data_IF_371155140447
#
_entry.id   IF_371155140447
#
_cell.length_a   1.000
_cell.length_b   1.000
_cell.length_c   1.000
_cell.angle_alpha   90.00
_cell.angle_beta   90.00
_cell.angle_gamma   90.00
#
_symmetry.space_group_name_H-M   'P 1'
#
loop_
_entity.id
_entity.type
_entity.pdbx_description
1 polymer ?
#
# COMPACT_ATOMS: atom_id res chain seq x y z
N UNK A 1 -16.81 12.50 -5.24
CA UNK A 1 -16.31 13.31 -4.69
C UNK A 1 -14.68 12.86 -3.90
N UNK A 2 -13.45 13.43 -3.30
CA UNK A 2 -12.37 12.32 -3.00
C UNK A 2 -12.81 11.41 -1.46
N UNK A 3 -13.76 11.78 -0.95
CA UNK A 3 -14.20 11.12 -0.33
C UNK A 3 -14.45 9.44 -0.79
N UNK A 4 -15.90 9.82 -1.59
CA UNK A 4 -15.49 8.16 -2.18
C UNK A 4 -14.98 7.65 -2.95
N UNK A 5 -13.81 8.02 -3.23
CA UNK A 5 -12.93 7.65 -3.83
C UNK A 5 -11.60 7.32 -2.96
N UNK A 6 -11.62 7.59 -1.85
CA UNK A 6 -10.86 7.17 -0.67
C UNK A 6 -11.49 6.06 0.01
N UNK A 7 -13.17 6.11 0.63
CA UNK A 7 -13.56 5.18 0.82
C UNK A 7 -14.87 4.26 -0.35
N UNK A 8 -13.89 3.57 -1.12
CA UNK A 8 -14.81 2.94 -1.99
C UNK A 8 -15.85 2.29 -1.85
N UNK A 9 -16.09 1.39 -0.51
CA UNK A 9 -17.25 0.99 -0.57
C UNK A 9 -17.78 1.59 0.45
N UNK A 10 -18.99 0.95 1.08
CA UNK A 10 -19.98 1.92 1.92
C UNK A 10 -19.58 1.85 3.17
N UNK A 11 -18.92 3.27 3.91
CA UNK A 11 -18.68 3.49 5.12
C UNK A 11 -19.60 2.52 6.51
N UNK A 12 -19.18 2.21 7.25
CA UNK A 12 -19.46 2.14 8.43
C UNK A 12 -18.72 3.55 9.26
N UNK A 13 -19.31 4.77 9.99
CA UNK A 13 -18.98 5.75 10.46
C UNK A 13 -18.70 5.75 12.35
N UNK A 14 -17.90 6.31 12.77
CA UNK A 14 -17.37 5.57 14.00
C UNK A 14 -16.38 4.83 14.51
N UNK A 15 -16.34 4.02 15.56
CA UNK A 15 -14.76 2.96 15.59
C UNK A 15 -14.51 2.31 14.28
N UNK A 16 -15.21 2.47 13.27
CA UNK A 16 -14.70 1.36 12.05
C UNK A 16 -13.97 2.07 11.28
N UNK A 17 -13.87 3.42 11.30
CA UNK A 17 -12.97 4.16 10.24
C UNK A 17 -12.44 5.55 10.54
N UNK A 18 -11.60 5.96 9.89
CA UNK A 18 -11.17 7.57 9.93
C UNK A 18 -10.39 7.61 8.70
N UNK A 19 -10.17 9.40 8.41
CA UNK A 19 -9.74 10.08 7.46
C UNK A 19 -9.57 11.16 8.17
N UNK A 20 -8.29 11.56 7.21
CA UNK A 20 -7.61 13.11 7.10
C UNK A 20 -7.99 13.88 5.57
N UNK A 21 -9.19 13.44 4.85
CA UNK A 21 -9.65 14.10 4.05
C UNK A 21 -10.48 15.33 4.78
N UNK A 22 -9.76 16.67 4.66
CA UNK A 22 -10.68 18.22 4.90
C UNK A 22 -11.84 18.25 4.45
N UNK A 23 -12.90 18.75 5.34
CA UNK A 23 -14.06 19.35 5.40
C UNK A 23 -15.07 18.20 5.72
N UNK A 24 -14.50 16.78 6.12
CA UNK A 24 -15.26 15.91 6.43
C UNK A 24 -15.93 16.04 7.88
N UNK A 25 -16.64 15.82 8.08
CA UNK A 25 -17.48 16.05 9.14
C UNK A 25 -16.46 14.60 10.54
N UNK A 26 -15.77 14.46 11.35
CA UNK A 26 -14.77 13.64 12.16
C UNK A 26 -13.83 13.16 11.63
N UNK A 27 -13.20 14.19 10.22
CA UNK A 27 -11.67 14.63 10.17
C UNK A 27 -10.30 14.92 10.98
N UNK A 28 -9.57 13.77 11.00
CA UNK A 28 -8.64 14.06 11.83
C UNK A 28 -7.01 14.89 10.44
N UNK A 29 -6.70 15.59 11.61
CA UNK A 29 -5.40 16.08 11.36
C UNK A 29 -4.25 15.04 10.66
N UNK A 30 -3.67 15.25 9.05
CA UNK A 30 -2.96 14.81 9.10
C UNK A 30 -1.53 14.61 9.82
N UNK A 31 -1.05 13.95 10.17
CA UNK A 31 0.27 14.19 11.22
C UNK A 31 0.50 13.00 12.15
N UNK A 32 1.67 12.65 12.86
CA UNK A 32 1.74 11.89 13.57
C UNK A 32 1.08 11.25 14.62
N UNK A 33 0.10 12.36 15.25
CA UNK A 33 -0.86 11.82 15.93
C UNK A 33 -1.82 11.05 15.42
N UNK A 34 -2.41 11.07 14.27
CA UNK A 34 -3.44 10.27 13.16
C UNK A 34 -2.57 8.55 12.78
N UNK A 35 -1.40 9.14 12.24
CA UNK A 35 -0.46 7.94 11.11
C UNK A 35 -0.09 7.26 12.69
N UNK A 36 0.59 7.21 13.57
CA UNK A 36 0.80 6.72 14.64
C UNK A 36 1.81 6.07 14.22
N UNK A 37 2.95 6.55 13.87
CA UNK A 37 3.95 5.96 13.21
C UNK A 37 5.25 5.08 14.27
N UNK A 38 5.57 3.59 13.46
CA UNK A 38 6.64 3.41 14.23
C UNK A 38 7.19 2.15 13.16
N UNK A 39 8.01 1.56 13.91
CA UNK A 39 9.51 1.23 12.61
C UNK A 39 9.99 2.40 11.97
N UNK A 40 10.10 3.85 12.51
CA UNK A 40 10.28 4.55 11.33
C UNK A 40 12.33 4.59 11.29
N UNK A 41 12.39 4.20 9.74
CA UNK A 41 13.53 4.16 9.57
C UNK A 41 14.22 5.90 9.53
N UNK A 42 15.05 6.13 10.53
CA UNK A 42 15.71 7.76 11.16
C UNK A 42 16.04 8.29 9.87
N UNK A 43 16.71 7.45 9.28
CA UNK A 43 17.21 8.49 8.04
C UNK A 43 16.47 8.78 7.53
N UNK A 44 15.26 8.77 6.69
CA UNK A 44 14.05 9.15 6.40
C UNK A 44 13.31 9.63 7.06
N UNK A 45 13.37 10.78 7.87
CA UNK A 45 12.22 11.39 8.76
C UNK A 45 10.76 11.64 8.23
N UNK A 46 9.91 11.49 8.55
CA UNK A 46 8.45 12.47 7.93
C UNK A 46 8.70 13.64 8.05
N UNK A 47 8.33 14.09 6.76
CA UNK A 47 7.79 15.57 6.30
C UNK A 47 6.70 15.90 6.09
N UNK A 48 5.86 16.87 6.75
CA UNK A 48 4.45 17.25 6.26
C UNK A 48 5.02 18.39 5.93
N UNK A 49 4.49 19.04 4.75
CA UNK A 49 4.19 20.22 3.80
C UNK A 49 3.20 20.06 2.88
N UNK A 50 3.48 21.71 2.07
CA UNK A 50 2.46 21.50 1.12
C UNK A 50 2.87 21.14 -0.45
N UNK A 51 2.52 20.33 -0.80
CA UNK A 51 2.65 20.35 -2.25
C UNK A 51 2.76 21.10 -3.07
N UNK A 52 3.24 21.21 -4.41
CA UNK A 52 3.46 22.41 -5.39
C UNK A 52 2.12 22.93 -5.49
N UNK A 53 0.92 22.84 -5.38
CA UNK A 53 -0.39 23.42 -5.14
C UNK A 53 -1.07 23.86 -4.17
N UNK A 54 -0.13 23.54 -2.81
CA UNK A 54 -0.73 24.25 -1.87
C UNK A 54 -1.23 23.34 -0.41
N UNK A 55 -1.68 21.64 -1.24
CA UNK A 55 -1.99 21.15 -0.49
C UNK A 55 -1.20 20.34 0.83
N UNK A 56 -1.66 20.25 1.68
CA UNK A 56 -0.78 19.53 2.79
C UNK A 56 -0.28 18.20 2.46
N UNK A 57 0.69 17.54 2.81
CA UNK A 57 0.81 16.29 2.24
C UNK A 57 1.87 16.03 3.27
N UNK A 58 2.00 14.45 3.57
CA UNK A 58 3.60 13.64 3.55
C UNK A 58 4.23 13.77 2.08
N UNK A 59 5.49 13.95 2.91
CA UNK A 59 6.41 14.25 1.33
C UNK A 59 7.31 12.91 1.64
N UNK A 60 7.68 12.43 0.48
CA UNK A 60 8.87 11.79 0.08
C UNK A 60 9.79 11.99 -0.84
N UNK A 61 11.24 12.06 -0.54
CA UNK A 61 12.17 12.40 -1.29
C UNK A 61 13.14 11.45 -1.80
N UNK A 62 13.21 11.10 -3.10
CA UNK A 62 14.12 10.79 -3.69
C UNK A 62 15.24 11.36 -3.94
N UNK A 63 16.51 11.57 -3.37
CA UNK A 63 18.05 11.82 -4.23
C UNK A 63 18.43 11.34 -5.55
N UNK A 64 19.02 11.66 -6.55
CA UNK A 64 19.67 10.94 -7.38
C UNK A 64 20.11 10.36 -6.89
N UNK A 65 20.13 9.06 -7.74
CA UNK A 65 21.01 7.71 -7.14
C UNK A 65 20.32 6.89 -5.97
N UNK A 66 19.32 7.38 -5.28
CA UNK A 66 18.77 6.64 -4.31
C UNK A 66 17.69 5.44 -5.35
N UNK A 67 18.18 3.90 -4.76
CA UNK A 67 17.38 2.74 -4.73
C UNK A 67 16.98 1.94 -3.57
N UNK A 68 15.86 1.74 -3.43
CA UNK A 68 15.84 0.65 -1.79
C UNK A 68 15.82 1.25 -0.73
N UNK A 69 15.56 0.84 0.71
CA UNK A 69 15.73 1.52 1.85
C UNK A 69 17.24 1.43 2.12
N UNK A 70 17.72 0.51 1.70
CA UNK A 70 19.32 0.16 2.14
C UNK A 70 20.89 0.37 1.56
N UNK A 71 20.43 1.66 0.26
CA UNK A 71 21.94 1.56 -0.15
C UNK A 71 21.55 3.83 0.02
N UNK A 72 23.02 3.87 -0.27
CA UNK A 72 23.17 5.27 -0.45
C UNK A 72 23.36 6.01 -1.49
N UNK A 73 22.55 6.96 -1.76
CA UNK A 73 21.88 7.98 -0.98
C UNK A 73 20.45 6.92 -0.69
N UNK A 74 20.67 7.46 1.00
CA UNK A 74 18.86 7.14 1.15
C UNK A 74 17.79 7.95 0.55
N UNK A 75 16.41 7.42 -0.28
CA UNK A 75 15.15 8.01 -0.54
C UNK A 75 14.18 7.25 -0.29
N UNK A 76 13.43 8.24 -0.16
CA UNK A 76 11.76 7.90 0.43
C UNK A 76 11.63 8.20 1.59
N UNK A 77 10.29 7.37 2.07
CA UNK A 77 9.56 7.22 3.33
C UNK A 77 9.93 5.96 3.30
N UNK A 78 9.99 5.63 4.91
CA UNK A 78 9.46 3.91 5.66
C UNK A 78 9.37 4.14 6.89
N UNK A 79 7.75 3.57 7.53
CA UNK A 79 7.73 3.60 9.09
C UNK A 79 6.13 2.43 8.32
N UNK A 80 5.58 1.74 9.62
CA UNK A 80 4.52 1.24 9.80
C UNK A 80 3.43 2.03 10.72
N UNK A 81 2.23 2.26 10.35
CA UNK A 81 1.00 2.57 11.07
C UNK A 81 0.42 1.97 11.54
N UNK A 82 -0.39 1.78 12.47
CA UNK A 82 -1.46 1.26 12.36
C UNK A 82 -3.13 2.44 12.27
N UNK A 83 -2.69 3.31 12.40
CA UNK A 83 -3.86 4.40 12.64
C UNK A 83 -4.31 4.89 14.31
N UNK A 84 -5.58 5.46 14.40
CA UNK A 84 -5.54 5.35 15.67
C UNK A 84 -6.26 4.90 16.68
N UNK A 85 -5.83 4.68 17.82
CA UNK A 85 -6.08 3.75 18.61
C UNK A 85 -7.98 2.94 18.39
N UNK A 86 -8.62 3.86 17.96
CA UNK A 86 -10.30 3.70 18.20
C UNK A 86 -10.39 2.87 17.16
N UNK A 87 -9.61 2.58 16.54
CA UNK A 87 -10.08 2.00 15.07
C UNK A 87 -8.82 0.33 15.21
N UNK A 88 -9.29 -0.72 15.61
CA UNK A 88 -8.64 -1.55 15.50
C UNK A 88 -8.78 -2.85 14.13
N UNK A 89 -7.79 -2.51 13.19
CA UNK A 89 -7.95 -3.39 12.36
C UNK A 89 -7.48 -4.81 12.74
N UNK A 90 -7.49 -5.04 13.71
CA UNK A 90 -7.06 -6.49 14.09
C UNK A 90 -8.16 -7.31 14.34
N UNK A 91 -9.22 -7.05 14.22
CA UNK A 91 -10.91 -6.90 14.62
C UNK A 91 -11.19 -6.95 12.96
N UNK A 92 -10.70 -6.53 12.30
CA UNK A 92 -11.18 -6.48 10.67
C UNK A 92 -11.15 -8.02 10.00
N UNK A 93 -12.26 -8.18 9.20
CA UNK A 93 -12.19 -9.53 8.15
C UNK A 93 -11.89 -8.80 6.72
N UNK A 94 -12.26 -7.84 6.94
CA UNK A 94 -11.77 -6.56 5.48
C UNK A 94 -11.78 -5.26 5.59
N UNK A 95 -11.02 -5.03 5.60
CA UNK A 95 -10.48 -3.33 5.48
C UNK A 95 -10.32 -2.82 3.93
N UNK A 96 -10.70 -1.40 4.61
CA UNK A 96 -10.04 -0.57 2.77
C UNK A 96 -8.88 0.33 3.58
N UNK A 97 -8.14 0.90 2.79
CA UNK A 97 -6.68 1.92 2.82
C UNK A 97 -7.24 2.77 1.34
N UNK A 98 -6.91 3.96 1.87
CA UNK A 98 -6.89 4.84 0.73
C UNK A 98 -6.11 6.05 0.78
N UNK A 99 -5.85 7.07 -0.25
CA UNK A 99 -4.86 7.72 -0.02
C UNK A 99 -4.92 8.80 -1.63
N UNK A 100 -4.64 9.75 -1.74
CA UNK A 100 -4.28 10.60 -2.68
C UNK A 100 -2.60 10.68 -2.66
N UNK A 101 -2.21 10.86 -4.05
CA UNK A 101 -0.68 10.65 -3.99
C UNK A 101 -0.42 11.61 -5.24
N UNK A 102 0.69 12.19 -5.26
CA UNK A 102 0.96 13.35 -6.42
C UNK A 102 2.56 12.57 -6.87
N UNK A 103 3.00 12.49 -8.09
CA UNK A 103 4.04 12.41 -8.41
C UNK A 103 4.65 14.06 -9.03
N UNK A 104 5.23 14.55 -8.80
CA UNK A 104 5.90 16.00 -8.74
C UNK A 104 5.97 16.28 -10.23
N UNK A 105 5.70 17.34 -11.04
CA UNK A 105 5.92 17.47 -12.10
C UNK A 105 7.19 17.22 -13.04
N UNK A 106 7.00 16.55 -14.29
CA UNK A 106 8.29 15.97 -15.01
C UNK A 106 8.67 14.23 -13.98
N UNK A 107 8.02 13.82 -13.28
CA UNK A 107 8.94 12.33 -12.63
C UNK A 107 9.68 11.59 -13.36
N UNK A 108 10.51 11.02 -13.26
CA UNK A 108 11.17 10.74 -13.69
C UNK A 108 11.25 8.94 -13.41
N UNK A 109 10.05 8.02 -13.78
CA UNK A 109 9.37 7.00 -13.10
C UNK A 109 10.48 5.84 -12.97
N UNK A 110 11.89 6.09 -14.16
CA UNK A 110 12.67 4.82 -14.45
C UNK A 110 11.64 3.28 -13.90
N UNK A 111 12.56 1.98 -13.52
CA UNK A 111 12.20 0.81 -13.63
C UNK A 111 10.65 0.58 -12.54
N UNK A 112 10.63 1.85 -11.90
CA UNK A 112 9.50 1.59 -10.90
C UNK A 112 9.94 1.43 -9.28
N UNK A 113 8.91 1.93 -8.46
CA UNK A 113 9.61 1.89 -7.23
C UNK A 113 7.82 1.25 -6.55
N UNK A 114 7.78 1.63 -4.92
CA UNK A 114 7.15 1.07 -4.19
C UNK A 114 6.04 1.92 -3.81
N UNK A 115 4.78 1.79 -3.62
CA UNK A 115 3.89 2.73 -2.81
C UNK A 115 3.42 1.93 -1.36
N UNK A 116 2.65 2.76 -0.48
CA UNK A 116 2.18 2.17 0.20
C UNK A 116 0.52 1.13 0.36
N UNK A 117 0.21 0.59 0.98
CA UNK A 117 -0.49 -0.62 1.19
C UNK A 117 -0.96 -1.26 2.84
N UNK A 118 -1.57 -1.93 2.67
CA UNK A 118 -1.92 -2.68 3.76
C UNK A 118 -0.96 -3.68 4.40
N UNK A 119 -0.76 -4.29 5.40
CA UNK A 119 -0.23 -5.33 5.99
C UNK A 119 -0.82 -6.30 6.96
N UNK A 120 -0.50 -7.66 6.64
CA UNK A 120 -0.97 -8.36 8.27
C UNK A 120 -0.14 -9.37 8.71
N UNK A 121 -0.99 -10.40 9.04
CA UNK A 121 -0.11 -11.95 10.07
C UNK A 121 -0.27 -12.03 10.88
N UNK A 122 0.41 -13.16 11.55
CA UNK A 122 -0.24 -14.22 12.55
C UNK A 122 0.45 -13.04 14.31
N UNK A 123 1.42 -11.97 14.09
CA UNK A 123 1.85 -11.27 14.89
C UNK A 123 2.21 -10.01 14.10
N UNK A 124 2.08 -8.81 14.83
CA UNK A 124 2.84 -7.78 14.26
C UNK A 124 3.92 -7.56 13.82
N UNK A 125 4.88 -8.22 14.75
CA UNK A 125 6.57 -8.56 14.24
C UNK A 125 6.93 -9.43 13.24
N UNK A 126 6.22 -10.25 13.49
CA UNK A 126 6.27 -11.56 12.47
C UNK A 126 5.48 -10.94 10.56
N UNK A 127 4.72 -9.99 11.03
CA UNK A 127 4.28 -8.96 9.74
C UNK A 127 5.02 -8.04 9.01
N UNK A 128 6.13 -7.50 10.00
CA UNK A 128 6.94 -6.23 9.61
C UNK A 128 8.09 -7.07 8.78
N UNK A 129 7.99 -6.24 7.72
CA UNK A 129 9.10 -6.99 6.50
C UNK A 129 8.73 -8.06 5.82
N UNK A 130 7.61 -8.40 5.60
CA UNK A 130 7.19 -9.32 4.23
C UNK A 130 6.75 -8.11 3.13
N UNK A 131 8.19 -8.63 2.84
CA UNK A 131 8.15 -7.90 1.79
C UNK A 131 9.91 -8.23 1.37
N UNK A 132 11.04 -7.63 0.62
CA UNK A 132 12.24 -7.52 0.37
C UNK A 132 12.54 -8.65 -0.23
N UNK A 133 12.23 -9.90 -0.28
CA UNK A 133 12.75 -11.06 -0.68
C UNK A 133 12.56 -11.78 1.08
N UNK A 134 11.94 -11.74 2.07
CA UNK A 134 11.39 -12.37 2.69
C UNK A 134 9.69 -12.89 2.44
N UNK A 135 9.52 -13.70 2.37
CA UNK A 135 8.02 -14.23 2.51
C UNK A 135 7.63 -16.02 3.16
N UNK A 136 6.50 -15.52 4.24
CA UNK A 136 6.23 -16.58 4.75
C UNK A 136 4.27 -16.59 4.88
N UNK A 137 4.31 -17.56 4.90
CA UNK A 137 3.20 -18.30 5.35
C UNK A 137 2.19 -17.43 6.74
N UNK A 138 2.78 -17.11 7.17
CA UNK A 138 2.20 -16.47 8.45
C UNK A 138 2.16 -15.11 7.95
N UNK A 139 2.37 -14.56 7.24
CA UNK A 139 2.28 -13.43 6.85
C UNK A 139 1.65 -12.82 5.75
N UNK A 140 1.22 -11.52 5.37
CA UNK A 140 1.30 -11.37 3.91
C UNK A 140 1.28 -9.46 3.82
N UNK A 141 1.57 -8.75 2.43
CA UNK A 141 1.52 -7.63 2.14
C UNK A 141 0.76 -6.54 0.50
N UNK A 142 -0.15 -5.94 1.01
CA UNK A 142 -0.55 -5.62 -0.62
C UNK A 142 -0.62 -4.49 -0.54
N UNK A 143 0.39 -3.88 -1.15
CA UNK A 143 1.16 -2.70 -1.35
C UNK A 143 1.14 -1.88 -3.30
N UNK A 144 1.26 -1.05 -2.98
CA UNK A 144 0.71 -0.61 -4.41
C UNK A 144 2.76 -0.40 -5.20
N UNK A 145 3.34 -0.37 -6.68
CA UNK A 145 4.16 0.12 -6.97
C UNK A 145 4.14 0.48 -8.56
N UNK A 146 4.35 2.05 -8.44
CA UNK A 146 4.71 2.45 -9.81
C UNK A 146 5.51 2.04 -10.97
N UNK A 147 5.27 1.84 -11.91
CA UNK A 147 6.52 1.59 -13.10
C UNK A 147 6.74 2.55 -14.24
N UNK A 148 7.52 1.62 -15.22
CA UNK A 148 7.58 2.84 -16.11
C UNK A 148 6.58 3.44 -16.86
N UNK A 149 7.10 4.82 -17.41
CA UNK A 149 5.89 5.84 -17.86
C UNK A 149 4.76 5.54 -17.07
N UNK A 150 5.22 5.90 -15.80
CA UNK A 150 3.66 5.52 -14.48
C UNK A 150 2.76 5.08 -14.15
N UNK A 151 3.11 3.64 -15.33
CA UNK A 151 2.11 2.20 -15.37
C UNK A 151 2.12 2.19 -13.67
N UNK A 152 0.77 1.72 -13.08
CA UNK A 152 0.75 1.40 -11.58
C UNK A 152 0.40 -0.19 -11.64
N UNK A 153 0.55 -0.84 -10.62
CA UNK A 153 0.23 -2.45 -10.40
C UNK A 153 -0.31 -1.82 -8.65
N UNK A 154 -0.47 -3.33 -8.24
CA UNK A 154 -0.76 -3.84 -7.25
C UNK A 154 0.77 -5.01 -7.00
N UNK A 155 1.29 -5.00 -5.90
CA UNK A 155 2.09 -5.69 -5.75
C UNK A 155 2.41 -6.45 -4.52
N UNK A 156 2.56 -7.92 -4.00
CA UNK A 156 1.73 -8.75 -3.27
C UNK A 156 2.93 -9.38 -2.88
N UNK A 157 3.16 -9.59 -1.49
CA UNK A 157 3.89 -10.65 -1.01
C UNK A 157 2.33 -11.36 -0.20
N UNK A 158 1.82 -13.02 -0.90
CA UNK A 158 0.94 -13.36 -0.04
C UNK A 158 1.58 -14.86 0.48
N UNK A 159 0.83 -15.91 1.06
CA UNK A 159 1.22 -17.06 1.24
C UNK A 159 1.66 -17.67 0.14
N UNK A 160 3.00 -18.22 0.47
CA UNK A 160 3.84 -19.18 -1.02
C UNK A 160 2.89 -19.41 -2.20
N UNK A 161 2.10 -19.60 -3.43
CA UNK A 161 1.70 -20.71 -3.97
C UNK A 161 2.20 -22.10 -4.23
N UNK A 162 3.89 -22.06 -4.14
CA UNK A 162 4.67 -22.83 -4.21
C UNK A 162 4.40 -24.12 -3.32
N UNK A 163 3.79 -23.49 -2.55
CA UNK A 163 3.20 -24.55 -1.32
C UNK A 163 2.03 -24.95 -1.57
N UNK A 164 1.49 -26.40 -1.71
CA UNK A 164 0.10 -26.52 -2.10
C UNK A 164 -0.79 -26.64 -1.18
N UNK A 165 -0.74 -26.13 0.10
CA UNK A 165 -1.66 -25.31 0.60
C UNK A 165 -2.37 -24.21 -0.05
N UNK A 166 -0.85 -23.47 -0.29
CA UNK A 166 -1.56 -22.16 -0.71
C UNK A 166 -1.35 -21.75 -2.22
N UNK A 167 -1.70 -23.03 -2.87
CA UNK A 167 -1.53 -23.10 -4.85
C UNK A 167 -3.05 -21.86 -5.52
N UNK A 168 -3.94 -21.82 -4.27
CA UNK A 168 -4.93 -20.89 -4.81
C UNK A 168 -4.20 -19.27 -5.34
N UNK A 169 -3.38 -19.27 -4.47
CA UNK A 169 -2.78 -17.48 -4.54
C UNK A 169 -2.19 -17.41 -6.02
N UNK A 170 -1.99 -18.43 -6.81
CA UNK A 170 -1.48 -18.21 -8.34
C UNK A 170 -2.42 -17.44 -9.09
N UNK A 171 -3.68 -17.37 -8.43
CA UNK A 171 -4.81 -16.70 -8.90
C UNK A 171 -4.19 -14.88 -9.27
N UNK A 172 -3.29 -14.29 -8.37
CA UNK A 172 -2.88 -13.02 -8.88
C UNK A 172 -1.81 -13.38 -10.00
N UNK A 173 -1.05 -14.04 -11.05
CA UNK A 173 -0.79 -14.64 -11.94
C UNK A 173 -1.22 -14.19 -12.74
N UNK A 174 -2.46 -14.14 -13.17
CA UNK A 174 -3.21 -14.08 -14.59
C UNK A 174 -3.94 -13.02 -14.78
N UNK A 175 -4.16 -12.02 -13.83
CA UNK A 175 -4.83 -10.60 -13.76
C UNK A 175 -4.49 -9.50 -15.26
N UNK A 176 -4.91 -9.25 -15.91
CA UNK A 176 -5.28 -8.16 -17.09
C UNK A 176 -5.09 -6.95 -16.61
N UNK A 177 -3.96 -6.06 -17.31
CA UNK A 177 -3.33 -6.57 -18.44
C UNK A 177 -1.95 -6.87 -18.50
N UNK A 178 -1.57 -6.72 -17.30
CA UNK A 178 -0.19 -7.85 -16.90
C UNK A 178 0.06 -8.06 -15.50
N UNK A 179 -0.03 -9.55 -15.36
CA UNK A 179 0.75 -9.74 -14.15
C UNK A 179 1.80 -10.69 -14.30
N UNK A 180 2.49 -10.66 -13.12
CA UNK A 180 4.21 -11.47 -13.31
C UNK A 180 4.11 -11.93 -11.48
N UNK A 181 4.37 -13.27 -11.89
CA UNK A 181 4.25 -13.84 -10.38
C UNK A 181 6.14 -14.14 -10.67
N UNK A 182 6.54 -13.74 -9.08
CA UNK A 182 7.86 -14.75 -8.61
C UNK A 182 7.25 -15.53 -7.64
N UNK A 183 8.64 -16.46 -7.31
CA UNK A 183 8.67 -17.24 -6.55
C UNK A 183 9.53 -16.66 -5.02
N UNK A 184 10.61 -15.56 -5.20
CA UNK A 184 11.20 -14.97 -4.55
C UNK A 184 10.69 -13.85 -3.88
N UNK A 185 10.19 -12.43 -4.85
CA UNK A 185 9.69 -11.55 -4.73
C UNK A 185 8.57 -11.50 -5.08
N UNK A 186 7.63 -10.00 -4.60
CA UNK A 186 6.18 -9.86 -4.85
C UNK A 186 5.88 -10.01 -6.05
N UNK A 187 4.30 -10.60 -5.90
CA UNK A 187 3.66 -10.44 -7.65
C UNK A 187 3.25 -9.20 -7.98
N UNK A 188 4.04 -9.04 -9.31
CA UNK A 188 3.27 -8.07 -10.05
C UNK A 188 1.90 -8.28 -9.96
N UNK A 189 0.78 -7.05 -9.98
CA UNK A 189 -0.88 -8.23 -10.67
C UNK A 189 -1.22 -7.11 -11.24
N UNK A 190 -2.00 -6.92 -12.24
CA UNK A 190 -2.45 -5.98 -13.14
C UNK A 190 -1.69 -4.82 -14.03
N UNK A 191 -0.82 -4.72 -13.79
CA UNK A 191 0.23 -4.03 -14.53
C UNK A 191 -0.32 -3.05 -15.59
N UNK A 192 -0.39 -1.84 -15.28
CA UNK A 192 -0.88 -0.91 -16.15
C UNK A 192 -2.27 -0.86 -16.35
N UNK A 193 -3.19 -1.63 -15.68
CA UNK A 193 -4.31 -0.96 -15.68
C UNK A 193 -4.68 -0.10 -15.22
N UNK A 194 -3.84 0.90 -14.47
CA UNK A 194 -3.81 2.84 -14.27
C UNK A 194 -2.74 2.98 -14.99
N UNK A 195 -2.44 4.07 -14.87
CA UNK A 195 -1.52 4.95 -14.81
C UNK A 195 -1.69 6.28 -14.06
N UNK A 196 -0.55 6.32 -13.18
CA UNK A 196 -0.07 7.85 -12.22
C UNK A 196 0.36 8.93 -13.37
N UNK A 197 -0.22 10.37 -13.53
CA UNK A 197 0.01 10.90 -14.18
C UNK A 197 1.28 11.91 -13.52
N UNK A 198 1.93 12.63 -13.89
CA UNK A 198 2.76 13.26 -13.17
C UNK A 198 2.36 14.60 -12.93
N UNK A 199 2.57 15.52 -11.93
CA UNK A 199 2.07 17.03 -11.42
C UNK A 199 1.13 17.00 -11.56
N UNK A 200 -0.09 15.59 -11.36
CA UNK A 200 -1.51 15.71 -10.73
C UNK A 200 -1.82 14.71 -9.53
N UNK A 201 -2.31 14.95 -8.26
CA UNK A 201 -3.08 13.91 -7.65
C UNK A 201 -3.99 12.46 -8.32
N UNK A 202 -3.55 11.69 -7.86
CA UNK A 202 -4.26 10.48 -8.12
C UNK A 202 -4.52 9.45 -6.67
N UNK A 203 -6.21 9.32 -6.83
CA UNK A 203 -6.46 8.81 -5.68
C UNK A 203 -6.78 6.98 -5.56
N UNK A 204 -5.99 6.49 -4.74
CA UNK A 204 -6.00 4.95 -4.89
C UNK A 204 -6.92 4.59 -3.56
N UNK A 205 -7.47 3.23 -3.89
CA UNK A 205 -7.76 2.70 -2.34
C UNK A 205 -8.06 1.17 -2.52
N UNK A 206 -7.26 1.03 -1.76
CA UNK A 206 -7.36 -0.92 -1.82
C UNK A 206 -8.60 -1.73 -0.71
N UNK A 207 -8.94 -2.53 -1.20
CA UNK A 207 -9.88 -3.24 -0.22
C UNK A 207 -9.23 -4.88 -0.15
N UNK A 208 -8.68 -5.22 1.24
CA UNK A 208 -7.94 -6.16 1.65
C UNK A 208 -9.55 -6.91 2.33
N UNK A 209 -9.66 -8.50 1.59
CA UNK A 209 -10.59 -9.44 2.45
C UNK A 209 -10.06 -10.44 2.66
N UNK A 210 -9.80 -10.97 4.32
CA UNK A 210 -9.20 -12.15 4.61
C UNK A 210 -10.17 -13.54 4.22
N UNK A 211 -9.67 -14.14 4.29
CA UNK A 211 -10.24 -15.77 3.83
C UNK A 211 -10.75 -16.33 5.35
N UNK A 212 -10.80 -16.98 5.39
CA UNK A 212 -11.53 -18.11 6.33
C UNK A 212 -10.13 -18.93 6.06
N UNK A 213 -9.92 -19.83 7.11
CA UNK A 213 -9.44 -20.40 7.45
C UNK A 213 -9.12 -22.09 6.94
N UNK A 214 -8.37 -22.10 6.32
CA UNK A 214 -8.53 -23.23 5.20
C UNK A 214 -9.44 -23.25 4.48
N UNK A 215 -9.89 -21.92 3.85
CA UNK A 215 -10.87 -21.74 2.56
C UNK A 215 -9.49 -20.52 1.77
N UNK A 216 -9.69 -21.06 0.11
CA UNK A 216 -9.69 -19.77 -0.65
C UNK A 216 -10.63 -19.07 -0.67
N UNK A 217 -10.91 -18.19 -0.13
CA UNK A 217 -12.07 -17.05 -0.37
C UNK A 217 -12.01 -15.55 -0.08
N UNK A 218 -10.43 -15.44 0.15
CA UNK A 218 -9.79 -14.07 0.20
C UNK A 218 -10.08 -13.09 -1.03
N UNK A 219 -9.82 -11.75 -0.64
CA UNK A 219 -10.03 -10.80 -1.57
C UNK A 219 -9.04 -9.50 -1.83
N UNK A 220 -8.27 -9.40 -2.97
CA UNK A 220 -8.30 -8.02 -2.93
C UNK A 220 -8.50 -7.04 -4.09
N UNK A 221 -9.17 -6.03 -3.68
CA UNK A 221 -9.17 -5.42 -5.00
C UNK A 221 -9.06 -3.38 -4.73
N UNK A 222 -8.22 -2.80 -6.02
CA UNK A 222 -8.19 -1.70 -6.42
C UNK A 222 -8.76 -0.95 -6.55
N UNK A 223 -8.82 0.57 -6.68
CA UNK A 223 -9.43 1.13 -6.53
C UNK A 223 -8.74 2.57 -7.52
N UNK A 224 -9.10 3.44 -8.28
CA UNK A 224 -8.26 4.43 -9.08
C UNK A 224 -9.55 5.45 -9.17
N UNK A 225 -9.87 6.41 -8.50
CA UNK A 225 -10.46 7.64 -8.66
C UNK A 225 -11.99 7.40 -8.58
N UNK A 226 -11.96 6.17 -7.10
CA UNK A 226 -13.62 5.46 -6.97
C UNK A 226 -13.66 3.77 -8.09
N UNK A 227 -13.17 4.14 -9.28
CA UNK A 227 -13.24 2.96 -10.42
C UNK A 227 -12.63 1.80 -9.92
N UNK A 228 -13.07 0.98 -9.62
CA UNK A 228 -12.56 -0.08 -9.29
C UNK A 228 -11.18 -1.11 -10.66
N UNK A 229 -10.36 -1.22 -10.63
CA UNK A 229 -9.40 -1.05 -11.74
C UNK A 229 -8.38 -2.66 -11.91
N UNK A 230 -8.35 -3.03 -10.50
CA UNK A 230 -7.89 -4.55 -10.44
C UNK A 230 -8.90 -5.09 -9.12
N UNK A 231 -9.00 -6.47 -9.99
CA UNK A 231 -9.96 -7.47 -8.73
C UNK A 231 -10.01 -8.67 -8.74
N UNK A 232 -9.36 -9.21 -7.60
CA UNK A 232 -8.83 -10.47 -7.28
C UNK A 232 -9.68 -11.28 -6.48
N UNK A 233 -10.39 -12.42 -6.20
CA UNK A 233 -10.80 -13.55 -5.50
C UNK A 233 -10.10 -14.44 -5.70
N UNK A 234 -10.42 -15.38 -4.53
CA UNK A 234 -10.00 -16.68 -4.60
C UNK A 234 -9.13 -17.18 -3.78
N UNK A 235 -8.27 -15.74 -3.25
CA UNK A 235 -6.45 -15.89 -2.09
C UNK A 235 -7.01 -16.54 -1.11
N UNK A 236 -5.55 -16.98 -0.31
CA UNK A 236 -5.54 -17.51 0.75
C UNK A 236 -4.64 -16.17 1.38
N UNK A 237 -4.48 -15.18 1.94
CA UNK A 237 -4.10 -14.26 3.11
C UNK A 237 -3.51 -14.93 4.41
N UNK A 238 -4.37 -15.41 5.04
CA UNK A 238 -3.62 -16.00 6.38
C UNK A 238 -3.88 -17.40 6.08
N UNK A 239 -3.30 -18.07 7.36
CA UNK A 239 -3.21 -19.32 7.29
C UNK A 239 -3.62 -19.48 8.88
N UNK A 240 -4.27 -18.87 9.49
CA UNK A 240 -4.66 -19.65 11.09
C UNK A 240 -5.33 -17.93 11.50
N UNK A 241 -6.20 -18.51 12.38
CA UNK A 241 -6.64 -17.18 12.92
C UNK A 241 -6.32 -16.09 13.45
N UNK A 242 -4.99 -16.20 14.02
CA UNK A 242 -3.97 -15.21 14.78
C UNK A 242 -3.70 -14.28 13.31
N UNK A 243 -3.87 -14.97 11.86
CA UNK A 243 -3.60 -13.93 10.99
C UNK A 243 -4.78 -12.73 10.70
N UNK A 244 -4.10 -11.52 11.03
CA UNK A 244 -5.25 -10.44 11.19
C UNK A 244 -4.11 -9.13 10.11
N UNK A 245 -5.17 -8.31 10.29
CA UNK A 245 -4.71 -6.86 9.26
C UNK A 245 -4.02 -6.55 10.08
N UNK A 246 -2.90 -5.78 10.34
CA UNK A 246 -1.92 -5.16 11.59
C UNK A 246 -2.22 -3.68 10.74
N UNK A 247 -2.05 -2.85 9.85
CA UNK A 247 -2.23 -1.48 9.17
C UNK A 247 -1.41 -1.30 8.09
N UNK A 248 -0.94 -0.41 8.07
CA UNK A 248 -0.26 0.41 6.77
C UNK A 248 0.80 0.26 6.70
N UNK A 249 1.42 -0.46 5.59
CA UNK A 249 3.27 -0.81 5.54
C UNK A 249 3.52 0.88 4.59
N UNK A 250 4.07 2.01 5.67
CA UNK A 250 3.86 3.50 4.53
C UNK A 250 5.98 3.09 4.13
N UNK A 251 5.61 2.48 2.90
CA UNK A 251 6.96 2.79 2.34
C UNK A 251 6.87 3.07 1.28
N UNK A 252 7.06 3.68 0.76
CA UNK A 252 7.54 4.16 -0.91
C UNK A 252 9.49 4.64 -1.00
N UNK A 253 10.18 4.37 -2.23
CA UNK A 253 11.26 4.35 -2.63
C UNK A 253 11.51 3.60 -4.43
N UNK A 254 12.39 3.80 -4.70
CA UNK A 254 12.96 3.93 -5.71
C UNK A 254 13.02 2.60 -5.99
N UNK A 255 13.01 1.59 -6.77
CA UNK A 255 13.75 0.01 -6.18
C UNK A 255 13.28 -1.29 -7.18
N UNK A 256 13.84 -2.02 -6.56
CA UNK A 256 14.18 -3.47 -7.45
C UNK A 256 16.01 -3.10 -6.59
N UNK A 257 16.13 -4.59 -6.85
CA UNK A 257 17.51 -4.92 -6.22
C UNK A 257 19.07 -3.97 -6.51
N UNK A 258 19.04 -3.55 -8.02
CA UNK A 258 20.25 -3.24 -8.87
C UNK A 258 20.11 -1.48 -9.35
N UNK A 259 21.06 -1.00 -9.87
CA UNK A 259 21.50 0.53 -9.92
C UNK A 259 20.95 0.59 -10.94
N UNK A 260 19.99 0.07 -11.96
CA UNK A 260 19.08 0.65 -12.63
C UNK A 260 17.87 0.72 -12.55
N UNK A 261 17.45 0.63 -10.94
CA UNK A 261 16.07 1.11 -10.83
C UNK A 261 16.47 2.24 -9.89
N UNK A 262 17.85 3.56 -9.85
CA UNK A 262 17.94 4.35 -9.26
C UNK A 262 17.24 5.36 -9.55
N UNK A 263 17.02 6.54 -9.02
CA UNK A 263 16.26 7.86 -9.33
C UNK A 263 16.81 8.39 -10.45
N UNK A 264 16.40 8.83 -11.14
CA UNK A 264 17.42 9.78 -12.01
C UNK A 264 17.54 11.44 -12.34
N UNK A 265 16.88 11.80 -10.72
CA UNK A 265 17.17 12.86 -10.64
C UNK A 265 16.71 13.04 -9.02
N UNK A 266 16.91 14.20 -8.65
CA UNK A 266 16.60 14.67 -7.44
C UNK A 266 15.01 14.99 -7.48
N UNK A 267 14.45 14.35 -7.13
CA UNK A 267 12.72 14.51 -7.22
C UNK A 267 11.61 14.05 -5.41
N UNK A 268 10.58 14.40 -5.65
CA UNK A 268 9.32 13.50 -4.71
C UNK A 268 8.02 13.18 -4.92
N UNK A 269 7.50 12.74 -3.97
CA UNK A 269 6.14 12.39 -4.41
C UNK A 269 5.81 12.72 -2.99
N UNK A 270 4.08 13.06 -3.35
CA UNK A 270 3.50 14.03 -2.14
C UNK A 270 2.04 13.01 -1.57
N UNK A 271 1.58 12.92 -0.16
CA UNK A 271 0.88 11.54 -0.09
C UNK A 271 -0.19 12.32 1.16
N UNK A 272 -1.74 12.98 0.40
CA UNK A 272 -2.63 13.13 1.44
C UNK A 272 -4.15 12.30 1.66
N UNK A 273 -4.90 12.74 2.00
CA UNK A 273 -6.07 12.26 2.41
C UNK A 273 -6.11 10.60 2.85
N UNK A 274 -5.24 10.31 3.66
CA UNK A 274 -5.54 9.38 3.96
C UNK A 274 -6.41 8.52 4.90
N UNK A 275 -6.84 7.27 4.33
CA UNK A 275 -8.15 6.93 4.90
C UNK A 275 -8.45 5.10 5.28
N UNK A 276 -8.86 5.14 6.12
CA UNK A 276 -9.09 3.04 6.41
C UNK A 276 -10.24 3.11 6.72
N UNK A 277 -11.11 2.03 6.83
CA UNK A 277 -12.17 1.82 7.40
C UNK A 277 -11.97 0.39 7.00
N UNK A 278 -13.07 -0.44 8.27
CA UNK A 278 -13.52 -1.54 8.59
C UNK A 278 -14.61 -1.89 8.10
N UNK A 279 -15.10 -2.37 7.01
CA UNK A 279 -16.20 -3.00 6.29
C UNK A 279 -16.84 -4.05 6.56
N UNK A 280 -15.93 -5.23 7.42
CA UNK A 280 -16.31 -6.30 8.03
C UNK A 280 -15.57 -7.02 8.83
N UNK A 281 -16.38 -7.13 10.33
CA UNK A 281 -15.17 -7.85 11.72
C UNK A 281 -15.36 -9.27 11.31
N UNK A 282 -14.08 -9.65 11.78
CA UNK A 282 -13.80 -11.29 12.36
C UNK A 282 -14.66 -12.15 13.17
#
# INVERSE_FOLDING_TARGET
>A
MILDAVFPVQQKTGNSGWTTVPDVNVALPLSDTTLNPNHILSELPIDYTNAPDGKLALKAFYPEGSYTLTREPKGGLSFYAPGPDNVDLTTAKEATFGYSVMFEDGFGWQKGGKLPGLFGGNSYDGSVGCSGGSRDAACFSARLMWRENGAGELYTYLPPYTDPEFAANQAVCNIAPKSICNPTYGASVGRGAFTFAAGQWTTVSQRVRLNDVGQANGELELYVGGQSVINVGGLILRNSEEGKIRGIQMQTFFGGSEADYASPKDQSTYFSDFSVAITELL
#
